data_IF_654430124984
#
_entry.id   IF_654430124984
#
_cell.length_a   1.000
_cell.length_b   1.000
_cell.length_c   1.000
_cell.angle_alpha   90.00
_cell.angle_beta   90.00
_cell.angle_gamma   90.00
#
_symmetry.space_group_name_H-M   'P 1'
#
loop_
_entity.id
_entity.type
_entity.pdbx_description
1 polymer ?
#
# COMPACT_ATOMS: atom_id res chain seq x y z
N UNK A 1 1.22 -32.84 -18.99
CA UNK A 1 -0.01 -32.19 -19.99
C UNK A 1 -0.34 -31.32 -18.90
N UNK A 2 -0.23 -30.56 -18.07
CA UNK A 2 -0.58 -29.62 -17.17
C UNK A 2 -0.61 -28.29 -17.15
N UNK A 3 0.65 -27.86 -18.02
CA UNK A 3 1.50 -26.62 -17.38
C UNK A 3 0.97 -25.23 -18.92
N UNK A 4 0.02 -25.70 -19.72
CA UNK A 4 -0.75 -24.84 -21.00
C UNK A 4 -1.33 -23.93 -20.75
N UNK A 5 -2.65 -24.10 -19.69
CA UNK A 5 -3.91 -23.54 -19.37
C UNK A 5 -3.09 -22.08 -19.01
N UNK A 6 -2.35 -21.88 -17.81
CA UNK A 6 -2.19 -20.60 -17.39
C UNK A 6 -1.55 -19.07 -18.35
N UNK A 7 -0.73 -20.08 -19.74
CA UNK A 7 -0.37 -19.19 -20.26
C UNK A 7 -0.90 -19.02 -21.29
N UNK A 8 -1.94 -19.97 -21.81
CA UNK A 8 -3.37 -19.53 -22.88
C UNK A 8 -3.72 -18.10 -22.52
N UNK A 9 -4.27 -17.63 -21.29
CA UNK A 9 -5.18 -16.91 -20.68
C UNK A 9 -4.21 -15.07 -20.84
N UNK A 10 -3.02 -15.46 -20.49
CA UNK A 10 -2.26 -14.06 -20.73
C UNK A 10 -1.81 -14.07 -21.97
N UNK A 11 -1.53 -15.07 -23.23
CA UNK A 11 -1.96 -14.36 -24.55
C UNK A 11 -2.73 -13.89 -25.12
N UNK A 12 -4.29 -13.56 -24.54
CA UNK A 12 -5.20 -13.27 -24.79
C UNK A 12 -4.66 -11.69 -24.89
N UNK A 13 -4.25 -11.46 -24.07
CA UNK A 13 -3.96 -9.82 -23.89
C UNK A 13 -3.24 -9.47 -24.60
N UNK A 14 -2.65 -10.26 -25.57
CA UNK A 14 -1.13 -9.49 -26.38
C UNK A 14 -1.59 -9.39 -28.05
N UNK A 15 -3.02 -9.60 -28.32
CA UNK A 15 -3.80 -8.33 -29.69
C UNK A 15 -4.27 -7.09 -29.03
N UNK A 16 -3.51 -6.59 -28.19
CA UNK A 16 -4.26 -4.72 -27.83
C UNK A 16 -2.81 -4.37 -28.25
N UNK A 17 -2.99 -4.08 -29.45
CA UNK A 17 -2.16 -2.91 -30.83
C UNK A 17 -0.44 -2.87 -30.14
N UNK A 18 0.25 -2.74 -30.14
CA UNK A 18 1.62 -2.39 -29.92
C UNK A 18 1.81 -0.61 -30.64
N UNK A 19 1.16 -0.09 -29.80
CA UNK A 19 1.14 1.64 -29.54
C UNK A 19 1.46 2.12 -28.12
N UNK A 20 1.93 1.94 -27.53
CA UNK A 20 2.30 3.20 -26.23
C UNK A 20 3.82 3.33 -25.90
N UNK A 21 3.97 4.12 -26.64
CA UNK A 21 4.60 5.18 -26.20
C UNK A 21 3.94 6.05 -25.33
N UNK A 22 4.69 6.07 -23.78
CA UNK A 22 3.82 6.41 -22.40
C UNK A 22 2.65 6.79 -22.19
N UNK A 23 2.22 5.60 -21.54
CA UNK A 23 1.11 5.74 -20.51
C UNK A 23 0.56 7.47 -20.13
N UNK A 24 -0.57 7.92 -20.20
CA UNK A 24 0.11 9.17 -19.66
C UNK A 24 -0.77 9.04 -18.15
N UNK A 25 0.04 9.86 -17.66
CA UNK A 25 -0.46 9.81 -15.69
C UNK A 25 -1.27 10.01 -15.27
N UNK A 26 -2.33 10.71 -15.70
CA UNK A 26 -4.00 10.80 -15.70
C UNK A 26 -4.75 9.41 -15.92
N UNK A 27 -4.00 8.69 -17.01
CA UNK A 27 -4.87 7.23 -16.67
C UNK A 27 -4.30 6.23 -16.08
N UNK A 28 -3.28 6.76 -15.03
CA UNK A 28 -2.48 5.75 -14.61
C UNK A 28 -3.20 5.23 -12.88
N UNK A 29 -4.07 4.06 -12.77
CA UNK A 29 -4.65 3.81 -11.67
C UNK A 29 -3.71 3.35 -10.39
N UNK A 30 -3.77 3.51 -9.27
CA UNK A 30 -3.03 3.08 -7.89
C UNK A 30 -3.68 3.07 -6.72
N UNK A 31 -3.46 1.73 -6.65
CA UNK A 31 -4.60 0.83 -5.18
C UNK A 31 -3.72 0.54 -4.29
N UNK A 32 -3.60 0.96 -3.09
CA UNK A 32 -2.99 0.94 -1.92
C UNK A 32 -4.22 0.06 -0.79
N UNK A 33 -3.77 -1.30 -0.23
CA UNK A 33 -4.78 -1.91 0.40
C UNK A 33 -3.58 -2.33 1.70
N UNK A 34 -3.98 -1.83 2.58
CA UNK A 34 -3.59 -1.75 4.03
C UNK A 34 -4.89 -3.06 4.99
N UNK A 35 -4.38 -3.45 6.04
CA UNK A 35 -5.25 -4.09 7.09
C UNK A 35 -6.15 -3.11 7.89
N UNK A 36 -5.05 -1.58 8.20
CA UNK A 36 -5.85 -0.77 9.12
C UNK A 36 -5.81 0.57 8.84
N UNK A 37 -6.60 1.57 8.98
CA UNK A 37 -6.69 3.06 8.92
C UNK A 37 -5.56 3.68 9.45
N UNK A 38 -3.90 3.60 8.87
CA UNK A 38 -2.85 4.19 8.35
C UNK A 38 -2.05 3.26 7.97
N UNK A 39 -2.28 2.04 7.93
CA UNK A 39 -1.72 1.40 6.98
C UNK A 39 -0.38 1.65 5.75
N UNK A 40 -1.53 2.44 4.54
CA UNK A 40 -0.36 3.15 3.52
C UNK A 40 0.29 3.86 4.01
N UNK A 41 -0.59 4.89 5.21
CA UNK A 41 0.25 6.25 4.76
C UNK A 41 2.01 5.63 6.06
N UNK A 42 1.54 4.83 6.82
CA UNK A 42 2.83 4.40 7.58
C UNK A 42 3.98 4.25 6.62
N UNK A 43 3.42 2.89 5.67
CA UNK A 43 4.15 2.37 4.66
C UNK A 43 4.64 2.91 3.66
N UNK A 44 3.80 3.94 2.52
CA UNK A 44 4.35 4.58 1.50
C UNK A 44 3.73 6.14 1.07
N UNK A 45 3.27 6.82 2.52
CA UNK A 45 2.78 8.21 2.08
C UNK A 45 3.28 9.09 1.33
N UNK A 46 4.46 9.35 1.08
CA UNK A 46 5.67 9.87 0.42
C UNK A 46 5.24 9.61 -1.11
N UNK A 47 5.50 8.28 -1.24
CA UNK A 47 4.59 7.81 -2.68
C UNK A 47 3.43 7.94 -3.03
N UNK A 48 3.08 7.77 -2.27
CA UNK A 48 1.37 8.20 -2.88
C UNK A 48 1.28 9.61 -2.91
N UNK A 49 1.64 10.80 -2.04
CA UNK A 49 1.72 12.38 -2.63
C UNK A 49 2.58 12.38 -3.62
N UNK A 50 3.60 11.58 -4.36
CA UNK A 50 4.10 11.70 -5.68
C UNK A 50 3.73 11.47 -6.58
N UNK A 51 2.89 9.90 -6.68
CA UNK A 51 1.49 9.35 -7.53
C UNK A 51 0.73 10.31 -7.55
N UNK A 52 -0.07 10.72 -7.29
CA UNK A 52 -0.91 11.89 -6.69
C UNK A 52 -0.67 13.05 -7.30
N UNK A 53 0.67 13.91 -6.97
CA UNK A 53 1.18 15.08 -7.57
C UNK A 53 1.22 14.59 -9.37
N UNK A 54 1.82 13.40 -9.60
CA UNK A 54 2.06 13.32 -11.32
C UNK A 54 0.45 13.36 -12.04
N UNK A 55 -0.29 13.10 -11.26
CA UNK A 55 -2.14 13.23 -11.58
C UNK A 55 -2.07 11.33 -11.88
N UNK A 56 -1.49 10.98 -11.36
CA UNK A 56 -2.15 9.28 -10.94
C UNK A 56 -3.05 9.38 -10.38
N UNK A 57 -5.04 8.72 -10.28
CA UNK A 57 -5.41 8.43 -9.25
C UNK A 57 -5.04 7.38 -8.72
N UNK A 58 -5.22 7.59 -7.49
CA UNK A 58 -4.54 7.34 -6.15
C UNK A 58 -5.76 6.83 -4.94
N UNK A 59 -6.51 5.25 -4.90
CA UNK A 59 -7.04 5.03 -3.94
C UNK A 59 -6.24 4.32 -3.00
N UNK A 60 -6.47 4.63 -1.65
CA UNK A 60 -6.18 3.95 -0.39
C UNK A 60 -7.55 3.05 0.51
N UNK A 61 -6.92 1.56 0.84
CA UNK A 61 -7.93 1.01 1.05
C UNK A 61 -7.56 0.54 2.58
N UNK A 62 -8.38 0.72 3.49
CA UNK A 62 -8.03 -0.17 4.83
C UNK A 62 -9.38 -1.51 4.98
N UNK A 63 -8.64 -2.84 4.93
CA UNK A 63 -9.38 -3.63 5.33
C UNK A 63 -10.50 -3.66 6.58
N UNK A 64 -9.71 -3.13 7.50
CA UNK A 64 -10.84 -3.24 9.20
C UNK A 64 -11.05 -1.93 9.18
N UNK A 65 -12.20 -1.69 10.08
CA UNK A 65 -12.62 -0.45 10.27
C UNK A 65 -11.79 0.19 11.24
N UNK A 66 -10.81 -0.20 11.85
CA UNK A 66 -9.76 0.34 12.71
C UNK A 66 -10.10 0.20 14.19
N UNK A 67 -11.38 -0.46 14.72
CA UNK A 67 -11.91 -0.14 15.76
C UNK A 67 -10.97 -0.94 17.27
N UNK A 68 -10.01 -1.51 17.21
CA UNK A 68 -9.83 -1.91 18.87
C UNK A 68 -8.13 -1.40 18.73
N UNK A 69 -7.18 -1.03 18.35
CA UNK A 69 -6.49 -0.13 18.99
C UNK A 69 -6.51 1.26 19.52
N UNK A 70 -7.16 1.24 20.73
CA UNK A 70 -7.72 2.37 21.63
C UNK A 70 -7.67 1.82 23.36
N UNK A 71 -7.13 2.75 23.74
CA UNK A 71 -6.92 2.25 25.57
C UNK A 71 -8.63 2.69 26.02
N UNK A 72 -9.11 3.59 25.52
CA UNK A 72 -10.52 4.16 26.03
C UNK A 72 -11.57 4.30 25.29
N UNK A 73 -11.14 5.03 23.82
CA UNK A 73 -12.67 4.82 23.09
C UNK A 73 -13.25 3.41 22.70
N UNK A 74 -14.82 3.09 23.03
CA UNK A 74 -14.83 2.17 23.01
C UNK A 74 -14.97 1.37 21.27
N UNK A 75 -15.07 0.40 20.39
CA UNK A 75 -15.27 0.35 19.43
C UNK A 75 -15.72 1.09 18.25
N UNK A 76 -16.94 1.15 18.60
CA UNK A 76 -17.74 1.92 17.67
C UNK A 76 -17.29 3.76 17.49
N UNK A 77 -16.85 4.21 18.29
CA UNK A 77 -16.56 5.65 18.53
C UNK A 77 -15.01 5.74 17.89
N UNK A 78 -14.54 4.74 17.92
CA UNK A 78 -13.11 4.55 18.27
C UNK A 78 -13.06 4.70 15.81
N UNK A 79 -13.69 3.50 15.43
CA UNK A 79 -14.00 2.90 14.07
C UNK A 79 -14.52 4.34 13.35
N UNK A 80 -15.47 5.51 14.00
CA UNK A 80 -16.01 6.44 13.59
C UNK A 80 -15.29 7.16 13.66
N UNK A 81 -14.19 7.70 14.40
CA UNK A 81 -12.77 8.57 14.75
C UNK A 81 -12.20 8.41 13.54
N UNK A 82 -11.83 6.41 13.74
CA UNK A 82 -10.75 6.60 12.67
C UNK A 82 -11.05 6.69 10.79
N UNK A 83 -12.12 6.69 10.75
CA UNK A 83 -12.88 7.21 9.55
C UNK A 83 -12.53 8.62 8.70
N UNK A 84 -13.04 9.30 10.01
CA UNK A 84 -12.34 10.70 9.26
C UNK A 84 -11.36 11.09 9.65
N UNK A 85 -10.19 10.45 10.25
CA UNK A 85 -8.99 10.70 10.14
C UNK A 85 -8.59 9.87 9.06
N UNK A 86 -8.78 8.94 8.17
CA UNK A 86 -8.53 8.26 6.64
C UNK A 86 -8.89 9.62 5.83
N UNK A 87 -10.70 9.91 5.76
CA UNK A 87 -10.53 11.25 5.10
C UNK A 87 -9.82 12.27 5.28
N UNK A 88 -9.34 12.45 5.83
CA UNK A 88 -8.41 13.72 6.35
C UNK A 88 -6.88 13.54 5.53
N UNK A 89 -6.10 12.62 5.85
CA UNK A 89 -5.01 11.85 5.28
C UNK A 89 -5.37 11.66 4.10
N UNK A 90 -6.26 11.35 3.46
CA UNK A 90 -6.36 11.01 1.96
C UNK A 90 -6.20 12.26 0.92
N UNK A 91 -6.93 13.78 1.73
CA UNK A 91 -7.11 14.91 1.40
C UNK A 91 -5.59 15.43 1.65
N UNK A 92 -4.52 15.09 2.68
CA UNK A 92 -3.70 15.74 2.33
C UNK A 92 -2.67 15.41 1.64
N UNK A 93 -2.71 13.87 1.09
CA UNK A 93 -1.92 13.27 0.00
C UNK A 93 -2.39 13.19 -1.36
N UNK A 94 -3.22 14.01 -1.20
CA UNK A 94 -3.90 14.11 -2.60
C UNK A 94 -4.74 12.85 -3.17
N UNK A 95 -5.37 11.96 -2.23
CA UNK A 95 -5.25 10.81 -3.18
C UNK A 95 -7.18 11.13 -3.27
N UNK A 96 -7.93 9.94 -4.19
CA UNK A 96 -9.02 10.45 -4.63
C UNK A 96 -9.82 10.10 -3.58
N UNK A 97 -9.40 8.91 -2.36
CA UNK A 97 -10.73 8.20 -2.20
C UNK A 97 -9.93 7.26 -1.21
N UNK A 98 -10.04 7.28 0.13
CA UNK A 98 -9.94 6.27 1.27
C UNK A 98 -11.39 5.49 1.62
N UNK A 99 -10.88 4.46 1.37
CA UNK A 99 -12.43 3.19 1.32
C UNK A 99 -12.08 2.29 2.74
N UNK A 100 -12.88 2.28 3.28
CA UNK A 100 -12.54 1.59 4.80
C UNK A 100 -13.76 0.78 4.67
N UNK A 101 -13.45 -0.60 4.78
CA UNK A 101 -14.11 -2.09 5.01
C UNK A 101 -14.68 -2.28 6.26
N UNK A 102 -15.39 -2.98 6.41
CA UNK A 102 -15.89 -3.24 7.85
C UNK A 102 -15.27 -4.50 8.50
N UNK A 103 -14.56 -4.55 8.23
CA UNK A 103 -13.50 -5.75 9.01
C UNK A 103 -13.29 -5.53 10.45
N UNK A 104 -12.92 -6.23 11.05
CA UNK A 104 -12.71 -5.70 12.66
C UNK A 104 -11.28 -5.93 12.72
N UNK A 105 -10.45 -4.69 13.53
CA UNK A 105 -9.04 -5.15 13.83
C UNK A 105 -8.69 -6.54 14.68
N UNK A 106 -7.40 -6.95 14.86
CA UNK A 106 -7.15 -8.29 15.53
C UNK A 106 -8.01 -9.78 14.48
N UNK A 107 -9.00 -9.57 14.19
CA UNK A 107 -10.35 -10.62 13.82
C UNK A 107 -10.30 -10.96 12.10
N UNK A 108 -9.33 -10.15 11.45
CA UNK A 108 -9.19 -10.30 9.82
C UNK A 108 -8.96 -11.79 9.18
N UNK A 109 -8.95 -12.41 8.53
CA UNK A 109 -9.44 -13.45 8.08
C UNK A 109 -9.35 -13.40 6.15
N UNK A 110 -9.18 -14.11 5.96
CA UNK A 110 -8.97 -14.18 4.26
C UNK A 110 -10.23 -15.58 3.90
N UNK A 111 -11.23 -14.86 4.56
CA UNK A 111 -12.72 -15.52 4.06
C UNK A 111 -13.22 -15.43 2.63
N UNK A 112 -14.32 -16.00 2.21
CA UNK A 112 -14.82 -16.00 1.05
C UNK A 112 -15.29 -14.54 0.65
N UNK A 113 -15.93 -14.24 1.80
CA UNK A 113 -16.44 -12.71 1.74
C UNK A 113 -15.97 -11.65 1.42
N UNK A 114 -14.60 -11.59 2.34
CA UNK A 114 -13.61 -10.24 2.27
C UNK A 114 -13.03 -10.54 1.02
N UNK A 115 -12.87 -11.74 0.15
CA UNK A 115 -12.08 -11.45 -0.54
C UNK A 115 -13.43 -11.61 -1.67
N UNK A 116 -14.12 -11.44 -1.91
CA UNK A 116 -15.23 -10.81 -2.80
C UNK A 116 -15.25 -9.28 -2.36
N UNK A 117 -15.45 -8.44 -1.38
CA UNK A 117 -15.46 -7.29 -0.95
C UNK A 117 -14.30 -7.16 -1.68
N UNK A 118 -13.13 -7.43 -1.59
CA UNK A 118 -11.80 -6.72 -2.25
C UNK A 118 -11.75 -6.73 -3.73
N UNK A 119 -12.17 -8.22 -4.03
CA UNK A 119 -12.46 -8.29 -5.43
C UNK A 119 -13.01 -7.50 -6.33
N UNK A 120 -14.15 -6.83 -5.47
CA UNK A 120 -15.29 -6.06 -6.14
C UNK A 120 -14.30 -4.52 -6.41
N UNK A 121 -14.15 -3.93 -5.33
CA UNK A 121 -13.58 -2.84 -5.38
C UNK A 121 -12.52 -2.93 -6.24
N UNK A 122 -11.62 -3.44 -6.40
CA UNK A 122 -10.12 -3.83 -7.62
C UNK A 122 -11.09 -3.59 -8.29
N UNK A 123 -12.06 -4.67 -8.91
CA UNK A 123 -12.29 -4.67 -10.75
C UNK A 123 -13.09 -3.15 -10.35
N UNK A 124 -13.69 -2.88 -10.11
CA UNK A 124 -14.46 -1.62 -9.95
C UNK A 124 -13.17 -0.06 -10.39
N UNK A 125 -12.22 -0.29 -9.94
CA UNK A 125 -11.53 1.11 -9.60
C UNK A 125 -10.55 0.36 -11.11
N UNK A 126 -10.48 -0.77 -11.48
CA UNK A 126 -9.37 -1.66 -12.55
C UNK A 126 -7.93 -1.06 -12.28
N UNK A 127 -7.34 -0.84 -10.71
CA UNK A 127 -6.01 -0.10 -10.43
C UNK A 127 -5.17 -1.05 -12.09
N UNK A 128 -3.83 -0.01 -12.13
CA UNK A 128 -2.88 -1.09 -12.51
C UNK A 128 -1.59 -1.21 -11.80
N UNK A 129 -1.80 -0.92 -10.86
CA UNK A 129 -0.71 -1.10 -9.64
C UNK A 129 -1.33 -1.39 -8.40
N UNK A 130 -1.32 -2.15 -7.42
CA UNK A 130 -1.55 -2.31 -6.34
C UNK A 130 -0.63 -2.99 -5.46
N UNK A 131 -0.49 -1.87 -4.20
CA UNK A 131 0.47 -2.31 -2.87
C UNK A 131 -0.29 -2.89 -1.80
N UNK A 132 0.42 -4.05 -1.36
CA UNK A 132 -0.31 -4.66 -0.26
C UNK A 132 1.12 -4.99 0.74
N UNK A 133 0.77 -5.71 2.21
CA UNK A 133 0.86 -6.41 2.51
C UNK A 133 1.85 -7.97 2.21
N UNK A 134 3.14 -8.24 2.39
CA UNK A 134 3.55 -9.57 2.57
C UNK A 134 2.49 -10.33 3.22
N UNK A 135 2.54 -11.97 2.93
CA UNK A 135 1.66 -12.95 3.38
C UNK A 135 2.71 -13.43 4.70
N UNK A 136 3.65 -12.22 5.03
CA UNK A 136 4.83 -13.23 6.51
C UNK A 136 4.95 -11.33 6.91
N UNK A 137 4.42 -11.05 8.18
CA UNK A 137 4.37 -9.70 9.18
C UNK A 137 4.40 -10.19 10.34
N UNK A 138 4.30 -9.32 11.08
CA UNK A 138 4.24 -9.40 12.39
C UNK A 138 2.97 -9.90 12.88
N UNK A 139 2.09 -8.79 12.18
CA UNK A 139 0.46 -8.91 12.34
C UNK A 139 -0.53 -10.18 12.07
N UNK A 140 -1.37 -10.24 12.38
CA UNK A 140 -1.96 -11.34 11.48
C UNK A 140 -3.17 -10.65 10.46
N UNK A 141 -3.56 -9.38 11.01
CA UNK A 141 -4.26 -9.00 9.77
C UNK A 141 -3.54 -8.88 8.55
N UNK A 142 -2.34 -8.29 8.56
CA UNK A 142 -1.50 -7.97 7.89
C UNK A 142 -1.44 -8.99 6.73
N UNK A 143 -1.18 -10.08 7.50
CA UNK A 143 -0.56 -11.72 6.90
C UNK A 143 -2.04 -12.04 6.05
N UNK A 144 -3.63 -11.35 6.96
CA UNK A 144 -4.40 -12.18 6.33
C UNK A 144 -4.69 -11.21 4.89
N UNK A 145 -4.79 -9.78 4.85
CA UNK A 145 -4.70 -8.86 3.81
C UNK A 145 -4.02 -9.43 2.30
N UNK A 146 -2.73 -9.57 3.03
CA UNK A 146 -1.53 -10.60 2.25
C UNK A 146 -1.97 -11.34 1.51
N UNK A 147 -2.78 -12.34 2.15
CA UNK A 147 -3.23 -13.78 2.06
C UNK A 147 -4.50 -13.78 0.71
N UNK A 148 -5.18 -13.02 1.01
CA UNK A 148 -6.58 -12.19 0.35
C UNK A 148 -6.14 -11.76 -1.10
N UNK A 149 -5.13 -11.26 -1.29
CA UNK A 149 -4.83 -10.80 -2.56
C UNK A 149 -3.71 -11.69 -3.37
N UNK A 150 -2.60 -12.57 -2.91
CA UNK A 150 -2.78 -13.27 -3.59
C UNK A 150 -3.91 -14.57 -3.71
N UNK A 151 -4.74 -14.64 -3.20
CA UNK A 151 -5.58 -15.68 -3.62
C UNK A 151 -6.75 -15.24 -4.55
N UNK A 152 -6.68 -13.64 -4.50
CA UNK A 152 -7.81 -12.97 -5.49
C UNK A 152 -7.03 -12.83 -7.02
N UNK A 153 -5.87 -12.58 -6.76
CA UNK A 153 -5.03 -11.90 -7.83
C UNK A 153 -4.99 -12.75 -9.24
N UNK A 154 -5.71 -14.16 -9.55
CA UNK A 154 -6.14 -14.64 -10.08
C UNK A 154 -7.24 -14.78 -11.13
N UNK A 155 -8.06 -14.94 -9.63
CA UNK A 155 -9.81 -14.37 -9.78
C UNK A 155 -9.87 -13.03 -10.21
N UNK A 156 -9.54 -11.88 -10.53
CA UNK A 156 -9.36 -10.77 -10.67
C UNK A 156 -10.01 -11.11 -12.46
N UNK A 157 -9.67 -12.16 -13.07
CA UNK A 157 -9.74 -12.41 -14.58
C UNK A 157 -10.40 -13.38 -14.73
N UNK A 158 -11.30 -13.87 -13.35
CA UNK A 158 -12.58 -15.22 -13.75
C UNK A 158 -13.89 -14.48 -13.72
N UNK A 159 -14.38 -14.49 -15.08
CA UNK A 159 -15.73 -13.89 -15.00
C UNK A 159 -16.79 -14.21 -13.99
N UNK A 160 -17.26 -15.35 -13.07
CA UNK A 160 -18.38 -15.97 -12.38
C UNK A 160 -17.71 -15.76 -11.17
N UNK A 161 -16.56 -15.37 -10.95
CA UNK A 161 -15.69 -15.34 -9.40
C UNK A 161 -16.72 -13.78 -8.79
N UNK A 162 -16.79 -12.90 -9.08
CA UNK A 162 -17.65 -11.20 -9.32
C UNK A 162 -18.31 -10.93 -9.93
N UNK A 163 -19.43 -11.74 -10.39
CA UNK A 163 -20.26 -11.23 -11.56
C UNK A 163 -20.53 -9.69 -11.58
N UNK A 164 -20.82 -9.35 -10.30
CA UNK A 164 -21.40 -7.85 -9.83
C UNK A 164 -20.36 -6.64 -10.23
N UNK A 165 -19.02 -7.02 -10.66
CA UNK A 165 -18.45 -6.34 -11.14
C UNK A 165 -17.71 -6.70 -12.09
N UNK A 166 -17.10 -5.94 -13.09
CA UNK A 166 -16.39 -6.44 -14.97
C UNK A 166 -15.03 -7.00 -14.36
N UNK A 167 -14.58 -7.65 -14.96
CA UNK A 167 -13.39 -8.32 -15.23
C UNK A 167 -12.49 -7.44 -15.88
N UNK A 168 -11.06 -6.72 -15.37
CA UNK A 168 -10.60 -5.38 -15.73
C UNK A 168 -10.06 -5.66 -16.72
N UNK A 169 -9.64 -4.97 -18.13
CA UNK A 169 -9.32 -4.99 -19.27
C UNK A 169 -7.26 -5.56 -19.21
N UNK A 170 -6.93 -5.04 -18.07
CA UNK A 170 -5.57 -5.27 -17.59
C UNK A 170 -5.87 -5.44 -16.37
N UNK A 171 -4.81 -6.71 -16.11
CA UNK A 171 -4.61 -6.90 -14.74
C UNK A 171 -3.17 -6.47 -14.01
N UNK A 172 -3.97 -6.28 -12.68
CA UNK A 172 -2.71 -5.18 -12.08
C UNK A 172 -1.27 -5.79 -11.53
N UNK A 173 -0.32 -5.49 -11.62
CA UNK A 173 1.16 -5.31 -10.93
C UNK A 173 0.84 -5.48 -9.36
N UNK A 174 1.45 -6.54 -8.83
CA UNK A 174 1.43 -5.85 -7.55
C UNK A 174 2.37 -6.23 -6.69
N UNK A 175 2.53 -4.91 -6.27
CA UNK A 175 3.80 -4.79 -5.27
C UNK A 175 3.64 -4.92 -3.45
N UNK A 176 4.67 -5.17 -2.92
CA UNK A 176 4.44 -5.29 -1.26
C UNK A 176 5.39 -4.16 -0.95
N UNK A 177 4.74 -3.43 0.02
CA UNK A 177 5.11 -2.68 1.15
C UNK A 177 6.42 -3.17 2.13
N UNK A 178 6.69 -2.57 2.34
CA UNK A 178 7.97 -2.86 3.21
C UNK A 178 7.67 -3.37 4.42
N UNK A 179 8.61 -4.46 5.01
CA UNK A 179 8.11 -5.10 6.73
C UNK A 179 10.22 -4.82 6.74
N UNK A 180 10.20 -5.80 8.27
CA UNK A 180 11.12 -5.83 9.07
C UNK A 180 11.35 -7.28 8.62
N UNK A 181 10.61 -8.49 8.67
CA UNK A 181 10.64 -9.63 8.24
C UNK A 181 11.46 -10.19 8.09
N UNK A 182 12.50 -11.12 8.17
CA UNK A 182 14.05 -12.12 7.43
C UNK A 182 13.07 -13.37 6.77
N UNK A 183 11.93 -13.58 7.68
CA UNK A 183 11.64 -15.39 7.17
C UNK A 183 9.94 -15.16 6.52
N UNK A 184 10.19 -15.86 5.38
CA UNK A 184 11.17 -16.91 4.85
C UNK A 184 12.40 -16.41 4.05
N UNK A 185 12.02 -14.84 3.92
CA UNK A 185 13.35 -14.12 3.49
C UNK A 185 13.39 -12.63 3.90
N UNK A 186 14.12 -12.04 3.31
CA UNK A 186 13.71 -10.30 3.52
C UNK A 186 12.69 -10.00 2.62
N UNK A 187 12.50 -8.92 2.89
CA UNK A 187 11.81 -7.68 1.32
C UNK A 187 12.91 -7.57 0.22
N UNK A 188 12.79 -7.84 -0.87
CA UNK A 188 13.68 -7.41 -1.89
C UNK A 188 13.36 -6.03 -2.40
N UNK A 189 14.58 -4.90 -2.78
CA UNK A 189 14.11 -3.49 -3.08
C UNK A 189 14.25 -3.18 -3.99
N UNK A 190 13.11 -3.91 -4.64
CA UNK A 190 13.00 -4.13 -6.65
C UNK A 190 12.45 -2.07 -7.01
N UNK A 191 11.90 -1.76 -5.80
CA UNK A 191 12.02 -0.49 -6.63
C UNK A 191 12.05 0.35 -5.18
N UNK A 192 12.88 1.82 -5.52
CA UNK A 192 12.83 2.51 -4.19
C UNK A 192 12.68 3.77 -4.57
N UNK A 193 11.53 4.56 -3.95
CA UNK A 193 10.97 5.80 -4.34
C UNK A 193 11.73 6.83 -2.86
N UNK A 194 12.13 7.53 -3.13
CA UNK A 194 12.72 8.88 -3.03
C UNK A 194 11.53 9.45 -2.78
N UNK A 195 11.71 10.15 -1.02
CA UNK A 195 10.46 10.84 -0.29
C UNK A 195 10.92 11.79 -0.08
N UNK A 196 12.35 12.12 0.06
CA UNK A 196 12.83 13.38 0.90
C UNK A 196 12.07 14.88 0.86
N UNK A 197 12.01 14.89 -0.47
CA UNK A 197 11.25 16.15 -0.81
C UNK A 197 9.85 16.29 -0.13
N UNK A 198 9.57 15.14 -0.31
CA UNK A 198 8.01 15.05 0.02
C UNK A 198 7.35 14.82 1.61
N UNK A 199 8.50 14.29 2.22
CA UNK A 199 8.66 14.23 3.97
C UNK A 199 7.81 15.11 4.75
N UNK A 200 7.84 16.47 4.84
CA UNK A 200 6.70 16.98 5.39
C UNK A 200 5.70 16.45 5.10
N UNK A 201 4.88 15.99 3.97
CA UNK A 201 3.10 15.88 3.19
C UNK A 201 3.12 14.78 3.92
N UNK A 202 4.43 14.17 4.04
CA UNK A 202 4.09 12.41 4.46
C UNK A 202 3.74 12.44 5.95
N UNK A 203 4.63 13.32 6.70
CA UNK A 203 4.43 13.51 7.73
C UNK A 203 3.19 14.16 8.41
N UNK A 204 2.41 15.32 8.00
CA UNK A 204 1.21 15.50 7.73
C UNK A 204 -0.18 14.62 7.96
N UNK A 205 0.01 13.64 6.99
CA UNK A 205 -0.99 12.75 6.42
C UNK A 205 -0.70 11.14 8.01
N UNK A 206 0.21 11.48 8.10
CA UNK A 206 0.34 10.39 9.55
C UNK A 206 0.28 11.51 10.73
N UNK A 207 0.11 12.61 10.78
CA UNK A 207 -0.65 13.19 11.80
C UNK A 207 -2.05 13.41 11.98
N UNK A 208 -2.37 12.75 10.80
CA UNK A 208 -4.37 13.09 10.58
C UNK A 208 -4.76 11.81 11.64
N UNK A 209 -4.16 11.14 11.38
CA UNK A 209 -4.26 9.96 12.37
C UNK A 209 -4.20 9.73 13.82
N UNK A 210 -4.69 10.81 14.27
CA UNK A 210 -4.46 11.19 15.79
C UNK A 210 -4.48 10.56 16.85
N UNK A 211 -5.78 9.52 16.64
CA UNK A 211 -6.10 8.79 18.02
C UNK A 211 -4.41 7.70 17.65
N UNK A 212 -4.38 7.13 16.83
CA UNK A 212 -3.21 6.59 16.47
C UNK A 212 -1.64 7.01 16.71
N UNK A 213 -1.25 8.31 16.44
CA UNK A 213 0.31 8.60 16.64
C UNK A 213 0.47 9.56 18.16
N UNK A 214 -0.91 10.15 18.47
CA UNK A 214 -0.87 10.75 19.53
C UNK A 214 -1.48 10.36 21.02
N UNK A 215 -2.41 9.51 20.45
CA UNK A 215 -3.24 8.80 21.82
C UNK A 215 -2.44 7.27 21.93
N UNK A 216 -2.29 6.23 20.91
CA UNK A 216 -2.13 5.00 21.31
C UNK A 216 -1.04 4.43 21.05
N UNK A 217 -0.13 4.95 19.99
CA UNK A 217 1.17 4.19 19.90
C UNK A 217 1.86 5.16 20.41
N UNK A 218 2.32 6.06 20.98
CA UNK A 218 3.48 7.03 21.86
C UNK A 218 4.03 5.71 23.06
N UNK A 219 2.87 5.44 24.40
CA UNK A 219 3.41 4.33 25.09
C UNK A 219 3.84 2.97 24.56
N UNK A 220 4.09 2.51 23.30
CA UNK A 220 4.58 1.32 22.70
C UNK A 220 5.96 1.83 22.31
N UNK A 221 6.17 2.84 22.09
CA UNK A 221 7.76 3.19 21.65
C UNK A 221 8.42 3.57 22.78
N UNK A 222 10.15 3.78 22.95
CA UNK A 222 10.39 4.15 24.34
C UNK A 222 11.15 5.39 23.54
N UNK A 223 10.42 6.06 24.81
CA UNK A 223 11.18 7.68 25.04
C UNK A 223 9.90 8.58 24.45
N UNK A 224 8.72 8.18 23.85
CA UNK A 224 8.01 8.66 22.67
C UNK A 224 6.33 9.02 23.75
N UNK A 225 6.04 8.68 24.45
CA UNK A 225 5.25 8.75 25.62
C UNK A 225 5.57 10.09 26.12
N UNK A 226 7.11 10.45 26.72
CA UNK A 226 7.71 11.69 27.24
C UNK A 226 7.23 12.87 26.23
N UNK A 227 7.37 12.98 25.51
CA UNK A 227 7.67 13.65 24.14
C UNK A 227 6.52 13.99 23.31
N UNK A 228 5.70 12.90 23.26
CA UNK A 228 4.26 13.51 23.02
C UNK A 228 3.65 14.51 22.96
N UNK A 229 3.57 15.51 21.72
CA UNK A 229 2.89 17.08 21.85
C UNK A 229 1.70 16.37 22.27
N UNK A 230 0.86 15.31 22.15
CA UNK A 230 -0.41 15.34 22.23
C UNK A 230 -1.56 15.99 20.99
N UNK A 231 -2.55 15.61 21.06
CA UNK A 231 -3.61 15.96 19.83
C UNK A 231 -3.55 17.57 19.66
N UNK A 232 -3.50 18.46 20.95
CA UNK A 232 -3.80 19.94 20.75
C UNK A 232 -2.20 20.27 20.51
N UNK A 233 -1.40 19.43 20.21
CA UNK A 233 0.31 20.22 20.09
C UNK A 233 0.07 20.76 18.60
N UNK A 234 1.08 22.14 18.42
CA UNK A 234 1.13 22.58 17.18
C UNK A 234 1.59 21.56 16.08
N UNK A 235 0.94 22.06 14.65
CA UNK A 235 1.52 20.99 13.73
C UNK A 235 2.92 21.37 13.63
N UNK A 236 3.61 21.76 13.63
CA UNK A 236 5.65 21.76 14.12
C UNK A 236 5.29 20.61 14.99
N UNK A 237 5.09 20.85 15.99
CA UNK A 237 5.44 20.08 17.29
C UNK A 237 5.32 18.25 16.49
N UNK A 238 4.04 18.40 16.25
CA UNK A 238 3.16 16.85 15.72
C UNK A 238 4.22 16.47 14.76
N UNK A 239 4.58 17.01 13.24
CA UNK A 239 5.06 17.03 12.51
C UNK A 239 6.60 16.11 12.92
N UNK A 240 7.44 17.27 13.53
CA UNK A 240 9.14 16.89 14.61
C UNK A 240 8.79 15.52 15.10
N UNK A 241 7.30 15.25 15.75
CA UNK A 241 7.56 13.99 16.90
C UNK A 241 7.39 12.71 15.09
N UNK A 242 6.54 13.09 14.52
CA UNK A 242 6.14 11.71 13.73
C UNK A 242 6.83 11.49 13.21
N UNK A 243 8.26 12.72 12.36
CA UNK A 243 9.26 12.52 11.46
C UNK A 243 10.59 11.69 12.76
N UNK A 244 10.31 11.90 13.87
CA UNK A 244 11.52 11.44 15.26
C UNK A 244 11.13 9.76 14.78
N UNK A 245 10.05 9.55 15.30
CA UNK A 245 10.00 8.35 15.57
C UNK A 245 9.43 6.97 14.84
N UNK A 246 8.92 7.92 13.42
CA UNK A 246 8.31 6.83 12.60
C UNK A 246 9.08 7.10 11.41
N UNK A 247 9.69 8.08 10.86
CA UNK A 247 10.79 8.25 9.45
C UNK A 247 12.35 7.84 9.81
N UNK A 248 12.48 7.38 11.19
CA UNK A 248 13.77 6.46 11.74
C UNK A 248 13.71 5.29 10.82
N UNK A 249 12.33 4.82 10.47
CA UNK A 249 12.22 3.70 9.91
C UNK A 249 12.95 3.82 8.68
N UNK A 250 12.89 4.98 7.86
CA UNK A 250 13.18 5.43 6.55
C UNK A 250 14.28 5.29 6.82
N UNK A 251 15.38 6.17 7.63
CA UNK A 251 16.49 5.80 7.25
C UNK A 251 17.27 4.79 7.76
N UNK A 252 16.77 3.68 8.65
CA UNK A 252 17.31 2.91 8.65
C UNK A 252 17.26 1.61 7.68
N UNK A 253 16.04 1.69 6.68
CA UNK A 253 15.66 0.99 5.38
C UNK A 253 17.54 1.46 4.32
N UNK A 254 17.26 2.65 4.41
CA UNK A 254 18.21 3.07 3.34
C UNK A 254 19.89 2.46 3.80
N UNK A 255 20.44 2.65 5.31
CA UNK A 255 21.35 1.93 5.43
C UNK A 255 20.93 0.53 5.23
N UNK A 256 20.10 -0.44 5.65
CA UNK A 256 19.45 -1.55 5.29
C UNK A 256 20.11 -2.32 4.04
N UNK A 257 19.08 -1.19 3.49
CA UNK A 257 19.52 -1.45 1.30
C UNK A 257 20.51 -0.73 0.83
N UNK A 258 21.47 -0.18 1.44
CA UNK A 258 22.88 0.56 1.27
C UNK A 258 22.37 1.45 0.46
N UNK A 259 21.22 2.42 0.75
CA UNK A 259 20.84 3.46 -0.66
C UNK A 259 21.61 4.54 -0.11
N UNK A 260 21.85 5.59 -1.13
CA UNK A 260 22.30 6.77 -1.39
C UNK A 260 21.05 7.96 -0.76
N UNK A 261 19.82 7.54 -0.47
CA UNK A 261 18.63 8.43 -0.18
C UNK A 261 18.15 8.37 1.18
N UNK A 262 17.64 9.50 1.76
CA UNK A 262 17.93 9.50 3.06
C UNK A 262 16.28 8.79 3.55
N UNK A 263 15.12 9.13 2.89
CA UNK A 263 14.02 8.84 3.05
C UNK A 263 13.61 8.24 2.08
N UNK A 264 14.19 6.66 1.92
CA UNK A 264 13.58 5.79 0.90
C UNK A 264 12.28 5.28 1.27
N UNK A 265 11.22 4.68 0.60
CA UNK A 265 9.90 4.09 0.66
C UNK A 265 9.92 2.71 -0.62
N UNK A 266 10.44 1.33 0.26
CA UNK A 266 10.99 -0.07 -0.62
C UNK A 266 9.65 -0.34 -0.87
N UNK A 267 9.86 -0.86 -1.97
CA UNK A 267 8.67 -1.81 -2.72
C UNK A 267 9.45 -3.16 -3.43
N UNK A 268 8.87 -4.27 -3.39
CA UNK A 268 8.88 -5.78 -4.12
C UNK A 268 7.78 -5.92 -5.27
N UNK A 269 7.84 -6.13 -6.42
CA UNK A 269 7.36 -6.41 -7.21
C UNK A 269 7.01 -8.07 -6.66
N UNK A 270 5.98 -8.66 -6.45
CA UNK A 270 5.14 -9.91 -6.46
C UNK A 270 4.92 -10.85 -7.13
N UNK A 271 5.14 -12.11 -7.28
CA UNK A 271 5.31 -12.99 -8.63
C UNK A 271 3.39 -12.93 -8.90
N UNK A 272 2.71 -12.87 -8.14
CA UNK A 272 1.27 -12.61 -8.42
C UNK A 272 0.97 -11.53 -9.11
N UNK A 273 0.24 -11.86 -9.96
CA UNK A 273 -0.12 -10.33 -10.89
C UNK A 273 0.64 -10.31 -12.15
N UNK A 274 0.35 -9.10 -12.77
CA UNK A 274 1.04 -8.57 -14.41
C UNK A 274 2.73 -8.59 -14.11
N UNK A 275 3.09 -9.19 -14.43
CA UNK A 275 5.02 -8.92 -14.21
C UNK A 275 5.11 -7.72 -15.11
N UNK A 276 5.88 -7.18 -14.57
CA UNK A 276 6.43 -5.43 -15.25
C UNK A 276 7.79 -5.78 -15.29
N UNK A 277 8.37 -5.56 -16.83
CA UNK A 277 9.81 -5.38 -17.02
C UNK A 277 10.65 -3.78 -16.24
N UNK A 278 11.53 -3.36 -16.02
CA UNK A 278 11.82 -2.55 -15.25
C UNK A 278 11.59 -1.24 -16.04
N UNK A 279 12.04 -1.31 -17.42
CA UNK A 279 11.48 -0.33 -17.64
C UNK A 279 9.73 0.21 -17.94
N UNK A 280 9.07 -0.70 -17.83
CA UNK A 280 7.49 -0.35 -17.73
C UNK A 280 7.70 -0.12 -16.30
N UNK A 281 8.21 -0.57 -15.03
CA UNK A 281 8.18 0.26 -13.72
C UNK A 281 8.70 1.57 -14.03
N UNK A 282 9.82 1.82 -14.62
CA UNK A 282 10.31 3.10 -14.78
C UNK A 282 9.42 4.46 -15.05
N UNK A 283 8.55 3.79 -16.33
CA UNK A 283 7.46 4.52 -16.82
C UNK A 283 6.55 4.79 -16.06
N UNK A 284 5.75 3.78 -15.26
CA UNK A 284 4.89 4.14 -14.25
C UNK A 284 4.87 4.46 -12.92
N UNK A 285 6.15 4.50 -12.28
CA UNK A 285 6.75 4.77 -10.90
C UNK A 285 6.81 6.16 -11.30
N UNK A 286 6.94 7.41 -10.22
CA UNK A 286 7.70 8.78 -10.20
C UNK A 286 9.08 8.72 -10.64
N UNK A 287 9.73 9.62 -11.32
CA UNK A 287 10.84 9.75 -11.81
C UNK A 287 12.26 9.65 -10.63
N UNK A 288 11.48 10.02 -9.16
CA UNK A 288 12.61 9.76 -8.31
C UNK A 288 12.78 8.11 -7.78
N UNK A 289 12.25 7.51 -8.47
CA UNK A 289 12.37 5.67 -8.17
C UNK A 289 13.15 5.05 -8.87
N UNK A 290 14.31 4.54 -8.18
CA UNK A 290 15.04 3.80 -8.38
C UNK A 290 14.78 2.53 -8.29
N UNK A 291 14.56 2.03 -9.93
CA UNK A 291 14.60 0.36 -10.20
C UNK A 291 15.81 -0.45 -10.46
N UNK A 292 15.66 -1.44 -9.69
CA UNK A 292 16.54 -2.19 -9.61
C UNK A 292 16.26 -3.24 -10.84
N UNK A 293 17.59 -3.13 -11.60
CA UNK A 293 17.10 -4.61 -12.44
C UNK A 293 17.13 -5.71 -12.38
N UNK A 294 15.78 -6.56 -12.65
CA UNK A 294 16.05 -7.74 -12.19
C UNK A 294 16.72 -8.34 -13.32
N UNK A 295 17.53 -9.71 -12.88
CA UNK A 295 18.06 -10.42 -13.81
C UNK A 295 16.49 -11.21 -14.15
N UNK A 296 16.73 -11.25 -15.88
CA UNK A 296 15.75 -12.24 -16.72
C UNK A 296 15.79 -13.56 -15.91
N UNK A 297 14.64 -13.79 -15.02
CA UNK A 297 14.62 -15.20 -14.47
C UNK A 297 14.34 -16.00 -16.13
N UNK A 298 15.24 -16.43 -16.42
CA UNK A 298 15.33 -17.14 -18.09
C UNK A 298 14.53 -18.32 -16.94
N UNK A 299 13.08 -18.58 -17.63
CA UNK A 299 12.38 -20.02 -17.80
C UNK A 299 13.14 -20.25 -18.82
N UNK A 300 14.11 -21.34 -18.51
CA UNK A 300 14.51 -22.87 -19.36
C UNK A 300 13.66 -23.57 -19.30
#
# INVERSE_FOLDING_TARGET
MFLDWGYAYLRRSRKVKKERSGMDRKDLRIMVIGAHPDDPEVNMAGTIAKFAESGARVRMVSVSCGDKGHRVLPPKELAERRYGETQASARTLGAERYIVLDGHDCELEATMEMKLKVTKIIREFAPHIIFTHRTCDYHADHRAVGQILMDITYFLGVPYWCPEAPVPDVMPAVFFMRDKFTVPREIRPDVVVDVTDVQDQAADALCCHASQFFEWLPPELPGAAEENPGVDGSVEDKRAFVKKYWFVRKEMDARRFGLSVRYPEVFELSEYGKQLSSNEIKAMFPECAIVRERESSGMR
#
